data_IF_392339504350
#
_entry.id   IF_392339504350
#
_cell.length_a   1.000
_cell.length_b   1.000
_cell.length_c   1.000
_cell.angle_alpha   90.00
_cell.angle_beta   90.00
_cell.angle_gamma   90.00
#
_symmetry.space_group_name_H-M   'P 1'
#
loop_
_entity.id
_entity.type
_entity.pdbx_description
1 polymer ?
#
# COMPACT_ATOMS: atom_id res chain seq x y z
N UNK A 1 -22.11 -10.10 -18.53
CA UNK A 1 -21.91 -9.67 -16.73
C UNK A 1 -21.99 -8.01 -16.82
N UNK A 2 -22.52 -7.87 -16.41
CA UNK A 2 -23.85 -6.46 -15.96
C UNK A 2 -23.35 -5.39 -15.89
N UNK A 3 -22.41 -4.72 -17.17
CA UNK A 3 -22.12 -3.38 -17.50
C UNK A 3 -23.34 -2.67 -16.87
N UNK A 4 -24.75 -2.85 -16.59
CA UNK A 4 -25.74 -2.48 -16.39
C UNK A 4 -26.16 -1.80 -15.03
N UNK A 5 -25.04 -1.84 -14.08
CA UNK A 5 -24.70 -1.89 -12.89
C UNK A 5 -23.80 0.19 -12.49
N UNK A 6 -23.09 -0.22 -13.73
CA UNK A 6 -22.29 1.22 -13.44
C UNK A 6 -23.21 2.37 -13.40
N UNK A 7 -23.19 3.12 -12.14
CA UNK A 7 -23.37 4.64 -12.69
C UNK A 7 -22.62 5.31 -13.36
N UNK A 8 -23.20 6.44 -14.12
CA UNK A 8 -22.59 6.81 -14.83
C UNK A 8 -21.77 7.86 -14.14
N UNK A 9 -20.02 7.39 -14.61
CA UNK A 9 -18.92 8.60 -14.22
C UNK A 9 -19.41 10.24 -13.99
N UNK A 10 -18.91 10.74 -12.66
CA UNK A 10 -19.15 12.05 -12.91
C UNK A 10 -18.42 12.84 -14.14
N UNK A 11 -18.02 14.00 -13.11
CA UNK A 11 -17.26 14.89 -14.75
C UNK A 11 -15.89 13.82 -15.07
N UNK A 12 -16.16 13.08 -15.75
CA UNK A 12 -14.96 12.85 -16.50
C UNK A 12 -15.26 12.73 -17.81
N UNK A 13 -14.37 13.39 -18.15
CA UNK A 13 -13.96 13.92 -20.08
C UNK A 13 -12.45 12.88 -20.21
N UNK A 14 -13.17 11.64 -21.38
CA UNK A 14 -11.93 11.02 -21.65
C UNK A 14 -10.99 11.54 -22.29
N UNK A 15 -10.94 12.85 -23.07
CA UNK A 15 -9.95 13.44 -24.06
C UNK A 15 -8.80 14.02 -23.07
N UNK A 16 -9.31 14.37 -21.57
CA UNK A 16 -8.10 14.42 -20.51
C UNK A 16 -7.27 13.36 -20.26
N UNK A 17 -7.90 11.98 -20.54
CA UNK A 17 -7.28 10.72 -19.88
C UNK A 17 -6.09 10.69 -21.20
N UNK A 18 -6.54 10.69 -22.51
CA UNK A 18 -5.68 10.35 -23.57
C UNK A 18 -4.64 11.51 -23.96
N UNK A 19 -4.97 12.82 -23.67
CA UNK A 19 -4.36 13.91 -23.53
C UNK A 19 -2.78 13.23 -22.51
N UNK A 20 -2.99 13.33 -21.12
CA UNK A 20 -1.92 12.63 -20.39
C UNK A 20 -1.48 11.43 -20.83
N UNK A 21 -1.62 10.35 -21.44
CA UNK A 21 -0.99 9.47 -22.36
C UNK A 21 -0.08 9.35 -23.07
N UNK A 22 -0.92 11.02 -24.03
CA UNK A 22 0.15 11.47 -24.98
C UNK A 22 1.27 12.08 -25.55
N UNK A 23 0.79 13.14 -24.00
CA UNK A 23 1.94 13.84 -23.25
C UNK A 23 3.14 12.76 -23.29
N UNK A 24 3.19 11.71 -22.14
CA UNK A 24 3.88 10.42 -21.83
C UNK A 24 4.66 9.95 -23.03
N UNK A 25 3.64 9.47 -23.57
CA UNK A 25 4.42 8.99 -25.10
C UNK A 25 5.15 10.02 -26.30
N UNK A 26 4.90 11.11 -26.11
CA UNK A 26 5.60 12.74 -26.51
C UNK A 26 6.95 12.16 -25.97
N UNK A 27 6.88 12.74 -24.51
CA UNK A 27 8.20 12.70 -23.73
C UNK A 27 9.23 11.71 -23.65
N UNK A 28 8.99 10.74 -24.27
CA UNK A 28 9.84 9.15 -24.30
C UNK A 28 10.01 8.87 -25.98
N UNK A 29 9.41 9.83 -26.57
CA UNK A 29 9.44 9.89 -28.15
C UNK A 29 10.83 9.74 -28.42
N UNK A 30 11.51 10.07 -30.08
CA UNK A 30 13.11 9.46 -30.40
C UNK A 30 13.28 11.59 -29.94
N UNK A 31 12.73 12.28 -30.57
CA UNK A 31 12.84 13.72 -29.99
C UNK A 31 12.24 13.92 -29.09
N UNK A 32 11.29 13.10 -27.71
CA UNK A 32 11.35 13.37 -26.84
C UNK A 32 12.38 13.88 -25.84
N UNK A 33 11.40 14.22 -24.36
CA UNK A 33 12.80 15.02 -22.90
C UNK A 33 13.72 13.24 -23.18
N UNK A 34 15.29 13.92 -22.71
CA UNK A 34 16.19 12.89 -22.52
C UNK A 34 16.33 12.32 -21.29
N UNK A 35 15.87 13.42 -19.85
CA UNK A 35 15.35 12.51 -18.59
C UNK A 35 14.50 11.46 -18.56
N UNK A 36 13.21 11.95 -19.17
CA UNK A 36 12.00 10.61 -19.56
C UNK A 36 12.75 9.95 -20.28
N UNK A 37 13.72 9.57 -21.11
CA UNK A 37 13.98 8.56 -22.06
C UNK A 37 15.03 7.88 -21.49
N UNK A 38 15.62 8.57 -20.70
CA UNK A 38 16.93 7.92 -19.79
C UNK A 38 15.94 6.73 -18.27
N UNK A 39 14.80 7.44 -18.21
CA UNK A 39 14.17 6.15 -17.27
C UNK A 39 13.94 5.00 -17.22
N UNK A 40 13.65 3.56 -16.08
CA UNK A 40 12.97 3.14 -16.13
C UNK A 40 12.70 2.54 -15.03
N UNK A 41 11.80 1.15 -14.98
CA UNK A 41 11.09 1.40 -13.85
C UNK A 41 11.95 0.84 -12.28
N UNK A 42 13.08 0.79 -12.20
CA UNK A 42 14.16 0.58 -11.16
C UNK A 42 14.52 2.39 -10.75
N UNK A 43 14.58 2.91 -11.69
CA UNK A 43 15.20 4.52 -11.20
C UNK A 43 13.86 5.11 -10.72
N UNK A 44 12.67 4.60 -11.29
CA UNK A 44 11.29 5.57 -10.85
C UNK A 44 10.84 5.13 -9.31
N UNK A 45 11.33 3.59 -9.21
CA UNK A 45 10.98 3.19 -7.78
C UNK A 45 10.73 4.37 -6.59
N UNK A 46 11.64 5.20 -6.74
CA UNK A 46 11.69 6.61 -5.89
C UNK A 46 11.06 7.53 -5.98
N UNK A 47 10.81 8.65 -6.92
CA UNK A 47 9.90 8.93 -7.78
C UNK A 47 8.80 8.32 -7.14
N UNK A 48 8.22 7.09 -7.93
CA UNK A 48 6.64 6.83 -7.26
C UNK A 48 6.27 6.86 -5.67
N UNK A 49 7.41 6.28 -4.62
CA UNK A 49 7.46 6.66 -3.18
C UNK A 49 6.94 7.70 -2.99
N UNK A 50 8.01 8.59 -3.21
CA UNK A 50 7.91 9.88 -3.00
C UNK A 50 6.38 10.74 -3.33
N UNK A 51 6.24 10.41 -3.87
CA UNK A 51 4.60 11.01 -4.55
C UNK A 51 3.58 10.27 -4.23
N UNK A 52 3.89 8.70 -3.42
CA UNK A 52 2.71 8.55 -2.27
C UNK A 52 2.87 9.26 -0.96
N UNK A 53 4.53 9.48 -0.38
CA UNK A 53 4.27 10.30 0.50
C UNK A 53 3.92 11.76 0.61
N UNK A 54 3.91 12.34 -0.41
CA UNK A 54 3.40 13.85 -0.80
C UNK A 54 1.66 13.64 -0.68
N UNK A 55 1.20 12.71 -1.30
CA UNK A 55 -0.06 12.35 -1.35
C UNK A 55 -0.51 12.33 0.26
N UNK A 56 -0.01 11.71 1.12
CA UNK A 56 -0.43 11.51 2.47
C UNK A 56 0.13 12.41 3.07
N UNK A 57 1.20 13.43 2.95
CA UNK A 57 0.85 14.80 3.37
C UNK A 57 0.04 15.86 3.09
N UNK A 58 -0.36 16.02 2.30
CA UNK A 58 -1.85 16.57 1.44
C UNK A 58 -2.73 16.23 2.42
N UNK A 59 -3.41 15.32 2.05
CA UNK A 59 -3.97 14.60 3.28
C UNK A 59 -3.94 14.63 4.86
N UNK A 60 -2.77 14.65 5.54
CA UNK A 60 -2.46 15.62 6.83
C UNK A 60 -2.53 16.54 6.90
N UNK A 61 -2.37 17.37 6.16
CA UNK A 61 -2.88 18.73 5.70
C UNK A 61 -4.22 19.23 5.80
N UNK A 62 -4.96 18.66 5.33
CA UNK A 62 -6.40 18.57 4.83
C UNK A 62 -6.60 19.86 3.56
N UNK A 63 -5.49 19.82 2.63
CA UNK A 63 -5.44 20.81 1.27
C UNK A 63 -5.76 20.36 0.37
N UNK A 64 -7.38 20.52 0.34
CA UNK A 64 -7.64 19.67 -1.47
C UNK A 64 -7.08 20.13 -2.55
N UNK A 65 -6.59 21.31 -2.75
CA UNK A 65 -5.93 21.81 -3.56
C UNK A 65 -4.43 20.69 -3.71
N UNK A 66 -3.68 20.78 -2.68
CA UNK A 66 -2.14 20.02 -2.77
C UNK A 66 -2.57 18.61 -3.43
N UNK A 67 -3.91 17.97 -2.37
CA UNK A 67 -4.16 16.87 -2.87
C UNK A 67 -4.34 16.17 -4.06
N UNK A 68 -5.28 17.26 -4.66
CA UNK A 68 -4.76 17.46 -6.00
C UNK A 68 -3.95 17.02 -7.42
N UNK A 69 -3.12 17.88 -6.39
CA UNK A 69 -1.98 17.92 -7.77
C UNK A 69 -0.95 16.80 -6.95
N UNK A 70 -1.00 16.28 -6.27
CA UNK A 70 0.13 14.76 -5.60
C UNK A 70 -0.92 13.76 -5.79
N UNK A 71 -2.25 14.16 -6.00
CA UNK A 71 -3.09 12.54 -6.59
C UNK A 71 -2.47 12.75 -8.20
N UNK A 72 -2.38 13.55 -8.97
CA UNK A 72 -2.00 14.40 -10.18
C UNK A 72 -0.44 13.33 -10.47
N UNK A 73 0.17 13.51 -9.79
CA UNK A 73 2.14 13.28 -9.76
C UNK A 73 2.27 11.50 -9.58
N UNK A 74 1.19 11.33 -8.09
CA UNK A 74 0.64 9.69 -8.48
C UNK A 74 0.27 9.06 -9.76
N UNK A 75 -0.37 10.16 -10.02
CA UNK A 75 -0.89 9.09 -11.62
C UNK A 75 -0.18 9.12 -13.12
N UNK A 76 0.63 10.14 -13.24
CA UNK A 76 2.23 10.06 -13.72
C UNK A 76 2.65 8.93 -13.82
N UNK A 77 3.59 8.57 -12.26
CA UNK A 77 3.69 7.21 -12.42
C UNK A 77 3.50 6.41 -12.90
N UNK A 78 2.12 5.92 -12.54
CA UNK A 78 1.48 5.24 -12.80
C UNK A 78 1.05 4.89 -14.90
N UNK A 79 0.77 6.19 -14.99
CA UNK A 79 1.36 6.28 -16.83
C UNK A 79 2.50 5.81 -17.58
N UNK A 80 3.29 6.61 -16.76
CA UNK A 80 4.75 6.60 -17.25
C UNK A 80 5.24 5.01 -16.67
N UNK A 81 4.76 4.38 -15.98
CA UNK A 81 5.43 2.39 -16.20
C UNK A 81 4.67 2.31 -17.00
N UNK A 82 3.44 1.83 -17.18
CA UNK A 82 2.57 1.79 -18.37
C UNK A 82 3.38 1.99 -19.71
N UNK A 83 4.05 3.38 -19.95
CA UNK A 83 4.43 3.37 -21.08
C UNK A 83 5.71 2.98 -21.42
N UNK A 84 6.67 2.28 -20.28
CA UNK A 84 7.97 1.82 -20.17
C UNK A 84 7.66 0.29 -20.44
N UNK A 85 6.39 -0.06 -20.01
CA UNK A 85 5.88 -1.28 -20.42
C UNK A 85 5.76 -1.65 -21.75
N UNK A 86 4.65 -0.86 -22.41
CA UNK A 86 4.07 -0.74 -24.08
C UNK A 86 5.10 -0.50 -24.91
N UNK A 87 6.53 0.26 -24.60
CA UNK A 87 7.63 0.01 -25.82
C UNK A 87 8.30 -1.13 -25.69
N UNK A 88 8.06 -1.90 -24.57
CA UNK A 88 8.59 -3.41 -24.94
C UNK A 88 7.88 -4.44 -24.73
N UNK A 89 6.42 -4.36 -25.67
CA UNK A 89 5.34 -5.01 -25.88
C UNK A 89 5.00 -5.63 -25.07
N UNK A 90 4.77 -5.41 -23.37
CA UNK A 90 4.84 -6.22 -22.20
C UNK A 90 3.05 -5.91 -22.07
N UNK A 91 2.83 -4.78 -21.63
CA UNK A 91 1.17 -4.27 -21.23
C UNK A 91 1.10 -3.07 -21.88
N UNK A 92 -0.03 -2.42 -21.89
CA UNK A 92 -0.49 -1.05 -22.37
C UNK A 92 -1.07 -0.25 -20.71
N UNK A 93 -1.52 0.98 -21.07
CA UNK A 93 -2.01 1.51 -19.85
C UNK A 93 -3.66 0.77 -19.88
N UNK A 94 -4.17 0.40 -20.86
CA UNK A 94 -5.06 -0.24 -21.33
C UNK A 94 -5.24 -1.54 -20.85
N UNK A 95 -4.41 -2.22 -20.78
CA UNK A 95 -4.47 -3.38 -19.68
C UNK A 95 -4.27 -3.13 -18.15
N UNK A 96 -3.62 -2.27 -18.15
CA UNK A 96 -3.72 -1.40 -16.79
C UNK A 96 -5.31 -1.63 -15.91
N UNK A 97 -5.59 -0.65 -16.83
CA UNK A 97 -6.98 -0.24 -16.47
C UNK A 97 -8.05 -1.54 -16.51
N UNK A 98 -8.18 -2.63 -17.41
CA UNK A 98 -9.02 -3.38 -17.61
C UNK A 98 -8.82 -4.27 -16.34
N UNK A 99 -7.37 -4.76 -15.87
CA UNK A 99 -7.30 -5.36 -14.57
C UNK A 99 -7.59 -4.95 -13.55
N UNK A 100 -7.58 -3.88 -13.14
CA UNK A 100 -8.15 -2.88 -11.85
C UNK A 100 -9.67 -3.11 -11.92
N UNK A 101 -10.43 -2.67 -13.11
CA UNK A 101 -11.39 -2.90 -13.38
C UNK A 101 -12.37 -4.34 -13.14
N UNK A 102 -11.97 -5.33 -13.82
CA UNK A 102 -12.21 -6.47 -13.64
C UNK A 102 -11.71 -7.01 -11.94
N UNK A 103 -11.17 -6.57 -11.55
CA UNK A 103 -10.40 -6.74 -9.92
C UNK A 103 -11.53 -6.17 -8.95
N UNK A 104 -11.65 -4.92 -9.44
CA UNK A 104 -13.21 -4.22 -8.47
C UNK A 104 -14.73 -5.19 -8.72
N UNK A 105 -14.73 -5.41 -9.63
CA UNK A 105 -15.72 -6.02 -10.38
C UNK A 105 -15.97 -7.31 -9.41
N UNK A 106 -15.15 -8.26 -9.50
CA UNK A 106 -15.13 -9.06 -9.02
C UNK A 106 -14.60 -9.37 -7.80
N UNK A 107 -14.30 -8.22 -7.31
CA UNK A 107 -13.75 -8.56 -5.18
C UNK A 107 -15.53 -7.70 -4.76
N UNK A 108 -15.98 -7.24 -5.71
CA UNK A 108 -17.21 -6.21 -4.89
C UNK A 108 -19.05 -7.13 -5.62
N UNK A 109 -18.49 -8.73 -4.78
CA UNK A 109 -19.98 -8.81 -5.43
C UNK A 109 -21.66 -8.83 -5.17
N UNK A 110 -21.26 -8.17 -3.65
CA UNK A 110 -22.39 -8.00 -3.48
C UNK A 110 -23.29 -6.41 -3.93
N UNK A 111 -21.86 -5.81 -5.20
CA UNK A 111 -22.26 -4.74 -5.90
C UNK A 111 -22.70 -4.78 -7.20
N UNK A 112 -21.84 -5.77 -7.85
CA UNK A 112 -22.14 -5.92 -9.25
C UNK A 112 -22.23 -7.82 -9.04
N UNK A 113 -22.34 -8.29 -8.33
CA UNK A 113 -23.36 -10.22 -8.25
C UNK A 113 -24.43 -10.24 -7.51
N UNK A 114 -24.89 -11.42 -7.03
CA UNK A 114 -25.97 -11.70 -6.30
C UNK A 114 -25.52 -11.52 -4.81
N UNK A 115 -24.24 -11.98 -4.28
CA UNK A 115 -24.06 -11.89 -2.71
C UNK A 115 -24.73 -10.19 -1.97
N UNK A 116 -24.95 -10.56 -0.53
CA UNK A 116 -25.68 -9.70 0.00
C UNK A 116 -24.21 -9.10 1.42
N UNK A 117 -24.21 -8.10 1.29
CA UNK A 117 -23.50 -7.95 2.96
C UNK A 117 -23.52 -6.29 3.46
N UNK A 118 -24.17 -6.17 4.59
CA UNK A 118 -24.84 -5.46 5.33
C UNK A 118 -24.18 -4.19 5.91
N UNK A 119 -22.77 -4.79 6.27
CA UNK A 119 -21.96 -3.98 6.90
C UNK A 119 -20.34 -3.90 6.18
N UNK A 120 -19.56 -3.46 7.01
CA UNK A 120 -18.18 -3.19 6.15
C UNK A 120 -17.09 -4.49 6.81
N UNK A 121 -17.54 -5.27 8.30
CA UNK A 121 -16.57 -5.83 8.18
C UNK A 121 -17.27 -7.65 7.80
N UNK A 122 -18.53 -7.36 7.22
CA UNK A 122 -19.10 -8.58 5.83
C UNK A 122 -18.51 -8.51 4.89
N UNK A 123 -18.19 -7.03 4.36
CA UNK A 123 -17.55 -6.55 2.57
C UNK A 123 -15.83 -6.88 3.42
N UNK A 124 -15.30 -6.78 4.49
CA UNK A 124 -14.27 -7.15 4.11
C UNK A 124 -13.80 -8.30 4.59
N UNK A 125 -14.40 -9.52 5.71
CA UNK A 125 -14.35 -10.78 5.34
C UNK A 125 -14.74 -11.53 3.65
N UNK A 126 -15.80 -10.91 3.13
CA UNK A 126 -15.53 -11.61 1.67
C UNK A 126 -14.69 -10.94 0.42
N UNK A 127 -14.19 -10.02 0.75
CA UNK A 127 -12.85 -9.38 0.26
C UNK A 127 -11.96 -10.42 0.30
N UNK A 128 -11.20 -10.75 1.40
CA UNK A 128 -10.57 -11.48 2.18
C UNK A 128 -10.81 -12.99 1.45
N UNK A 129 -11.60 -13.88 1.48
CA UNK A 129 -12.07 -15.34 0.84
C UNK A 129 -11.78 -15.12 -0.44
N UNK A 130 -12.23 -14.21 -1.26
CA UNK A 130 -12.52 -13.51 -2.69
C UNK A 130 -10.56 -13.59 -2.72
N UNK A 131 -9.82 -13.06 -2.15
CA UNK A 131 -8.65 -12.73 -2.24
C UNK A 131 -7.60 -14.17 -1.81
N UNK A 132 -8.11 -15.26 -0.95
CA UNK A 132 -7.26 -16.64 -0.45
C UNK A 132 -7.82 -17.38 -1.72
N UNK A 133 -9.12 -17.17 -2.44
CA UNK A 133 -9.15 -17.92 -3.62
C UNK A 133 -8.17 -17.34 -5.16
N UNK A 134 -8.33 -15.92 -5.00
CA UNK A 134 -7.67 -15.45 -6.27
C UNK A 134 -5.75 -16.42 -6.14
N UNK A 135 -5.39 -16.01 -4.74
CA UNK A 135 -3.99 -16.87 -4.34
C UNK A 135 -3.77 -18.38 -5.10
N UNK A 136 -4.91 -19.48 -4.38
CA UNK A 136 -4.94 -20.22 -4.68
C UNK A 136 -4.56 -20.75 -6.39
N UNK A 137 -5.51 -19.77 -6.74
CA UNK A 137 -5.66 -20.04 -8.49
C UNK A 137 -4.82 -19.34 -9.89
N UNK A 138 -3.79 -18.73 -9.10
CA UNK A 138 -2.41 -17.88 -9.20
C UNK A 138 -1.42 -19.21 -9.22
N UNK A 139 -0.94 -19.61 -10.58
CA UNK A 139 0.17 -20.21 -10.49
C UNK A 139 1.18 -19.73 -10.32
N UNK A 140 1.15 -18.07 -9.48
CA UNK A 140 2.35 -17.59 -8.82
C UNK A 140 2.82 -18.48 -7.94
N UNK A 141 4.19 -19.18 -7.52
CA UNK A 141 5.43 -19.94 -6.79
C UNK A 141 4.40 -20.19 -5.04
N UNK A 142 4.01 -20.75 -4.72
CA UNK A 142 3.72 -20.95 -3.13
C UNK A 142 4.43 -20.13 -1.97
N UNK A 143 4.33 -18.69 -2.33
CA UNK A 143 4.69 -18.06 -0.97
C UNK A 143 3.90 -18.53 -0.08
N UNK A 144 4.88 -18.67 0.98
CA UNK A 144 4.26 -19.05 2.31
C UNK A 144 3.40 -18.24 3.07
N UNK A 145 2.53 -19.03 3.92
CA UNK A 145 1.61 -18.24 4.95
C UNK A 145 1.77 -16.59 5.24
N UNK A 146 2.99 -16.37 5.11
CA UNK A 146 4.02 -14.97 5.69
C UNK A 146 4.38 -14.05 4.69
N UNK A 147 3.69 -14.34 3.30
CA UNK A 147 4.16 -13.66 1.77
C UNK A 147 4.01 -11.90 2.23
N UNK A 148 4.62 -11.07 2.61
CA UNK A 148 4.34 -9.79 3.15
C UNK A 148 5.51 -8.95 2.23
N UNK A 149 5.12 -7.99 1.05
CA UNK A 149 5.95 -7.88 0.47
C UNK A 149 7.05 -6.89 1.40
N UNK A 150 8.29 -6.52 0.89
CA UNK A 150 9.68 -6.74 1.93
C UNK A 150 9.96 -5.04 1.19
N UNK A 151 9.61 -4.53 0.58
CA UNK A 151 9.75 -3.61 0.07
C UNK A 151 9.01 -2.39 1.01
N UNK A 152 7.87 -2.37 1.99
CA UNK A 152 7.08 -1.69 2.93
C UNK A 152 7.95 -1.09 4.28
N UNK A 153 7.64 0.14 4.08
CA UNK A 153 8.05 0.37 5.32
C UNK A 153 8.49 -0.78 6.48
N UNK A 154 9.16 -0.65 7.68
CA UNK A 154 9.75 -1.66 8.96
C UNK A 154 8.48 -1.97 9.72
N UNK A 155 7.43 -0.69 9.67
CA UNK A 155 6.51 -0.67 10.83
C UNK A 155 5.31 -1.24 10.36
N UNK A 156 4.89 -1.18 9.15
CA UNK A 156 4.24 -0.87 8.55
C UNK A 156 4.06 -2.90 7.76
N UNK A 157 4.71 -3.27 7.45
CA UNK A 157 5.49 -4.60 7.16
C UNK A 157 5.16 -5.67 8.74
N UNK A 158 6.17 -4.61 9.92
CA UNK A 158 5.81 -5.79 11.16
C UNK A 158 4.55 -6.27 11.39
N UNK A 159 3.15 -4.50 11.12
CA UNK A 159 1.88 -4.62 11.33
C UNK A 159 1.16 -5.78 10.79
N UNK A 160 1.75 -6.08 9.38
CA UNK A 160 1.35 -6.80 7.93
C UNK A 160 1.34 -8.46 8.33
N UNK A 161 2.58 -8.71 9.11
CA UNK A 161 2.86 -10.05 9.47
C UNK A 161 2.77 -10.34 10.33
N UNK A 162 2.42 -10.00 11.64
CA UNK A 162 1.26 -9.76 12.49
C UNK A 162 -0.41 -10.21 12.37
N UNK A 163 -0.46 -8.99 11.78
CA UNK A 163 -2.09 -9.25 11.23
C UNK A 163 -2.25 -10.66 10.87
N UNK A 164 -1.56 -11.45 9.56
CA UNK A 164 -1.74 -12.31 9.13
C UNK A 164 -0.97 -13.75 10.17
N UNK A 165 -0.28 -13.76 11.10
CA UNK A 165 -0.19 -14.48 12.28
C UNK A 165 -1.40 -14.32 13.03
N UNK A 166 -2.35 -13.20 13.45
CA UNK A 166 -3.75 -13.39 14.17
C UNK A 166 -4.75 -14.48 13.08
N UNK A 167 -4.81 -14.05 12.05
CA UNK A 167 -5.78 -14.76 11.35
C UNK A 167 -5.56 -16.37 11.32
N UNK A 168 -4.58 -16.79 11.95
CA UNK A 168 -4.17 -18.62 11.85
C UNK A 168 -4.48 -18.57 13.25
N UNK A 169 -4.63 -17.78 13.88
CA UNK A 169 -4.49 -18.21 15.73
C UNK A 169 -3.66 -18.14 16.38
N UNK A 170 -2.40 -17.24 15.78
CA UNK A 170 -0.92 -17.25 16.43
C UNK A 170 -1.25 -15.80 17.00
N UNK A 171 -1.92 -15.13 17.86
CA UNK A 171 -1.80 -14.09 18.75
C UNK A 171 -1.92 -14.50 20.23
N UNK A 172 -1.75 -13.32 21.17
CA UNK A 172 -2.16 -13.10 22.42
C UNK A 172 -3.40 -13.20 22.53
N UNK A 173 -3.79 -13.24 23.43
CA UNK A 173 -5.59 -13.61 23.76
C UNK A 173 -6.37 -12.36 24.31
N UNK A 174 -5.37 -11.58 24.63
CA UNK A 174 -5.60 -10.11 25.08
C UNK A 174 -4.23 -9.33 25.18
N UNK A 175 -4.67 -8.18 24.78
CA UNK A 175 -3.45 -6.75 25.28
C UNK A 175 -2.36 -6.51 26.32
N UNK A 176 -2.79 -7.44 27.40
CA UNK A 176 -1.47 -8.00 28.21
C UNK A 176 -0.98 -8.52 28.14
N UNK A 177 -1.04 -9.52 27.60
CA UNK A 177 -0.39 -10.67 26.48
C UNK A 177 0.91 -9.83 25.98
N UNK A 178 0.61 -8.78 25.08
CA UNK A 178 1.34 -7.88 24.21
C UNK A 178 1.84 -7.05 25.09
N UNK A 179 1.33 -6.31 26.51
CA UNK A 179 2.19 -5.65 26.78
C UNK A 179 3.09 -6.12 27.72
N UNK A 180 3.13 -7.57 28.20
CA UNK A 180 4.09 -8.21 28.97
C UNK A 180 5.32 -8.98 27.70
N UNK A 181 4.89 -8.77 26.77
CA UNK A 181 5.90 -9.22 25.69
C UNK A 181 6.79 -7.91 25.68
N UNK A 182 6.01 -6.73 25.45
CA UNK A 182 7.09 -5.31 25.34
C UNK A 182 7.82 -4.75 26.81
N UNK A 183 7.25 -5.23 27.41
CA UNK A 183 8.45 -5.63 29.06
C UNK A 183 9.42 -6.71 28.97
N UNK A 184 8.90 -7.56 28.67
CA UNK A 184 10.06 -8.52 28.73
C UNK A 184 11.56 -8.19 27.56
N UNK A 185 10.95 -7.63 26.42
CA UNK A 185 11.75 -7.13 25.22
C UNK A 185 13.01 -5.84 25.66
N UNK A 186 11.96 -4.94 26.81
CA UNK A 186 12.39 -4.05 26.99
C UNK A 186 13.77 -3.90 27.97
N UNK A 187 13.36 -5.17 28.70
CA UNK A 187 14.35 -5.63 29.97
C UNK A 187 15.59 -6.07 29.02
N UNK A 188 15.36 -6.56 28.45
CA UNK A 188 16.35 -7.94 27.54
C UNK A 188 17.29 -6.89 26.47
N UNK A 189 16.86 -6.07 26.40
CA UNK A 189 17.64 -5.13 25.72
C UNK A 189 18.37 -4.48 26.29
N UNK A 190 17.75 -3.84 27.82
CA UNK A 190 18.61 -3.04 28.80
C UNK A 190 19.63 -4.31 29.44
N UNK A 191 19.35 -5.21 29.39
CA UNK A 191 20.43 -6.37 29.60
C UNK A 191 21.90 -6.57 28.37
N UNK A 192 21.62 -6.32 27.40
CA UNK A 192 22.50 -6.74 26.14
C UNK A 192 23.70 -6.22 26.67
N UNK A 193 24.93 -7.40 26.18
CA UNK A 193 26.25 -7.01 26.46
C UNK A 193 26.88 -6.77 25.39
N UNK A 194 26.03 -6.72 24.56
CA UNK A 194 27.42 -6.03 23.05
C UNK A 194 25.95 -5.35 22.35
N UNK A 195 26.54 -5.26 21.44
CA UNK A 195 25.90 -4.72 19.75
C UNK A 195 25.00 -5.33 19.33
N UNK A 196 25.77 -6.72 18.63
CA UNK A 196 24.75 -7.81 18.37
C UNK A 196 23.32 -7.68 19.00
N UNK A 197 23.22 -8.15 20.22
CA UNK A 197 22.47 -8.53 20.71
C UNK A 197 21.79 -7.31 21.16
N UNK A 198 21.79 -6.16 21.33
CA UNK A 198 21.29 -4.61 21.23
C UNK A 198 20.26 -4.54 19.83
N UNK A 199 21.01 -4.73 18.75
CA UNK A 199 20.56 -5.02 17.86
C UNK A 199 18.97 -5.68 18.05
N UNK A 200 19.36 -6.87 17.77
CA UNK A 200 18.20 -8.07 18.05
C UNK A 200 16.77 -8.04 18.81
N UNK A 201 17.43 -7.23 20.36
CA UNK A 201 16.67 -7.20 21.08
C UNK A 201 15.44 -5.72 21.27
N UNK A 202 16.65 -4.73 20.35
CA UNK A 202 15.63 -3.42 19.71
C UNK A 202 14.73 -3.68 18.74
N UNK A 203 14.93 -4.91 17.89
CA UNK A 203 14.25 -5.15 16.61
C UNK A 203 12.81 -5.70 17.61
N UNK A 204 12.91 -6.71 18.60
CA UNK A 204 12.39 -7.27 18.83
C UNK A 204 11.63 -6.50 19.99
N UNK A 205 11.48 -5.30 20.60
CA UNK A 205 11.09 -4.59 21.43
C UNK A 205 10.07 -3.85 20.50
N UNK A 206 10.30 -3.45 19.11
CA UNK A 206 10.32 -2.16 18.40
C UNK A 206 8.78 -3.18 17.68
N UNK A 207 9.12 -4.44 17.46
CA UNK A 207 8.19 -5.53 17.11
C UNK A 207 6.57 -5.56 18.21
N UNK A 208 7.05 -6.00 19.26
CA UNK A 208 6.34 -5.66 20.37
C UNK A 208 5.56 -4.38 19.83
N UNK A 209 6.10 -3.30 20.07
CA UNK A 209 5.43 -2.01 20.35
C UNK A 209 3.99 -2.09 19.10
N UNK A 210 4.53 -2.36 17.52
CA UNK A 210 3.61 -2.53 16.48
C UNK A 210 2.65 -3.54 16.84
N UNK A 211 2.62 -4.61 17.59
CA UNK A 211 1.90 -5.22 18.26
C UNK A 211 0.90 -5.34 18.86
N UNK A 212 1.40 -4.49 20.02
CA UNK A 212 0.40 -3.49 21.10
C UNK A 212 -0.30 -2.28 19.94
N UNK A 213 0.18 -1.50 19.02
CA UNK A 213 -0.94 -0.92 18.62
C UNK A 213 -1.78 -1.34 17.85
N UNK A 214 -1.64 -2.49 17.31
CA UNK A 214 -2.71 -3.86 16.77
C UNK A 214 -3.97 -3.61 17.63
N UNK A 215 -3.70 -4.02 19.06
CA UNK A 215 -4.46 -4.25 20.27
C UNK A 215 -5.43 -2.92 20.30
N UNK A 216 -4.70 -1.38 20.09
CA UNK A 216 -5.52 -0.32 20.07
C UNK A 216 -5.97 0.05 18.92
N UNK A 217 -5.86 -0.68 17.76
CA UNK A 217 -6.48 -0.49 16.50
C UNK A 217 -5.68 1.04 15.45
N UNK A 218 -4.63 1.07 16.30
CA UNK A 218 -3.68 1.94 15.60
C UNK A 218 -2.55 1.50 14.51
N UNK A 219 -2.62 2.23 13.34
CA UNK A 219 -1.67 2.25 12.60
C UNK A 219 -0.32 2.90 13.09
N UNK A 220 0.63 1.79 13.34
CA UNK A 220 2.04 1.96 13.71
C UNK A 220 3.19 3.40 13.10
N UNK A 221 2.78 2.97 11.90
CA UNK A 221 3.66 3.57 10.79
C UNK A 221 3.25 5.39 10.94
N UNK A 222 1.70 5.19 10.74
CA UNK A 222 1.45 6.46 10.80
C UNK A 222 1.83 7.11 12.58
N UNK A 223 1.27 6.39 13.67
CA UNK A 223 1.51 6.76 14.53
C UNK A 223 3.24 7.39 14.74
N UNK A 224 3.94 6.86 14.38
CA UNK A 224 5.34 7.32 14.53
C UNK A 224 5.65 8.64 13.69
N UNK A 225 4.81 8.75 12.46
CA UNK A 225 4.80 9.83 11.53
C UNK A 225 4.70 11.13 12.18
N UNK A 226 3.11 10.80 12.82
CA UNK A 226 2.69 11.93 13.79
C UNK A 226 3.47 12.54 14.84
N UNK A 227 4.41 11.17 15.82
CA UNK A 227 4.76 11.59 16.49
C UNK A 227 6.20 12.30 16.16
N UNK A 228 7.18 12.26 15.08
CA UNK A 228 8.09 12.73 14.31
C UNK A 228 7.41 14.50 14.04
N UNK A 229 6.27 14.32 13.40
CA UNK A 229 5.95 15.54 13.32
C UNK A 229 5.79 16.26 14.24
N UNK A 230 5.19 16.34 14.96
CA UNK A 230 4.82 16.57 16.67
C UNK A 230 6.48 17.34 17.20
N UNK A 231 7.40 16.00 17.07
CA UNK A 231 8.56 16.73 17.56
C UNK A 231 9.22 18.16 16.91
N UNK A 232 8.87 17.73 15.63
CA UNK A 232 10.16 18.96 14.37
C UNK A 232 8.78 20.08 15.10
N UNK A 233 7.64 20.55 15.00
CA UNK A 233 6.87 21.51 15.42
C UNK A 233 7.11 22.27 16.71
N UNK A 234 7.60 21.40 17.62
CA UNK A 234 8.10 21.74 18.58
C UNK A 234 9.35 21.95 18.94
N UNK A 235 10.50 21.74 17.88
CA UNK A 235 11.81 22.24 17.34
C UNK A 235 11.63 23.63 16.89
N UNK A 236 10.84 23.91 16.30
CA UNK A 236 11.33 25.01 15.55
C UNK A 236 10.38 25.83 15.91
#
# INVERSE_FOLDING_TARGET
MTENKLKAPGRCDPAKWQRLVGIMATLRSPEGCPWDKAQDHESLKRYFLEEVYEVLDAIDRGSDESLCDELGDALLQVVFHAQLAAERGSFTIDDVLDAICDKMVRRHPHIFGEAEAHDPDQVLSMWEAIKARERKDSRAEKRGLMDVNDNLPALMMAQKVQDKAHRVGFDWADREGSWRKLAEETAELHAAKDREEALDELGDMIFAAVNLARFYDIDAEQALRHTNRKFISRFN
#
